data_IF_163454742434
#
_entry.id   IF_163454742434
#
_cell.length_a   1.000
_cell.length_b   1.000
_cell.length_c   1.000
_cell.angle_alpha   90.00
_cell.angle_beta   90.00
_cell.angle_gamma   90.00
#
_symmetry.space_group_name_H-M   'P 1'
#
loop_
_entity.id
_entity.type
_entity.pdbx_description
1 polymer ?
#
# COMPACT_ATOMS: atom_id res chain seq x y z
N UNK A 1 -10.16 19.20 0.43
CA UNK A 1 -10.40 18.06 0.92
C UNK A 1 -11.54 17.05 0.51
N UNK A 2 -10.79 15.91 0.29
CA UNK A 2 -11.94 15.08 -0.28
C UNK A 2 -13.43 14.34 0.38
N UNK A 3 -14.25 14.11 0.15
CA UNK A 3 -15.40 13.79 0.89
C UNK A 3 -15.28 12.25 1.45
N UNK A 4 -15.85 12.34 2.42
CA UNK A 4 -15.85 10.82 3.07
C UNK A 4 -16.39 9.60 2.33
N UNK A 5 -17.13 9.79 1.18
CA UNK A 5 -17.69 8.75 0.24
C UNK A 5 -16.69 8.95 -0.62
N UNK A 6 -15.83 9.65 -1.35
CA UNK A 6 -15.00 9.67 -2.26
C UNK A 6 -13.66 8.50 -1.30
N UNK A 7 -13.43 9.62 -0.33
CA UNK A 7 -11.99 8.67 0.47
C UNK A 7 -12.55 6.95 0.62
N UNK A 8 -13.32 6.58 0.96
CA UNK A 8 -14.26 5.61 1.17
C UNK A 8 -14.16 4.38 0.14
N UNK A 9 -14.49 4.74 -0.97
CA UNK A 9 -14.53 4.30 -2.91
C UNK A 9 -13.18 4.12 -3.11
N UNK A 10 -12.09 5.19 -2.54
CA UNK A 10 -10.72 5.18 -3.45
C UNK A 10 -10.28 3.35 -2.33
N UNK A 11 -10.30 3.89 -1.03
CA UNK A 11 -9.69 2.80 0.17
C UNK A 11 -10.21 1.65 -0.18
N UNK A 12 -11.39 1.43 -0.89
CA UNK A 12 -11.85 -0.06 -1.50
C UNK A 12 -11.16 -1.03 -2.53
N UNK A 13 -11.03 0.49 -3.27
CA UNK A 13 -10.31 0.22 -4.70
C UNK A 13 -8.77 -0.34 -4.44
N UNK A 14 -8.18 0.33 -3.56
CA UNK A 14 -6.60 -0.10 -3.87
C UNK A 14 -6.34 -1.00 -2.86
N UNK A 15 -7.74 -1.50 -1.53
CA UNK A 15 -7.68 -2.78 -0.81
C UNK A 15 -7.92 -4.00 -2.04
N UNK A 16 -9.06 -3.82 -2.90
CA UNK A 16 -9.26 -4.61 -3.64
C UNK A 16 -7.92 -4.93 -4.84
N UNK A 17 -6.95 -3.84 -4.95
CA UNK A 17 -6.09 -4.42 -5.71
C UNK A 17 -4.66 -4.60 -5.32
N UNK A 18 -4.65 -4.70 -4.21
CA UNK A 18 -3.77 -5.60 -2.84
C UNK A 18 -2.88 -4.37 -2.33
N UNK A 19 -3.55 -2.89 -3.05
CA UNK A 19 -1.94 -2.31 -2.73
C UNK A 19 -2.02 -1.28 -0.89
N UNK A 20 -3.24 -1.67 -0.40
CA UNK A 20 -3.69 -1.11 0.99
C UNK A 20 -3.81 -2.34 1.72
N UNK A 21 -3.71 -2.52 3.13
CA UNK A 21 -3.95 -2.92 4.11
C UNK A 21 -4.62 -2.32 5.45
N UNK A 22 -5.91 -2.94 5.70
CA UNK A 22 -6.69 -2.46 7.43
C UNK A 22 -5.75 -2.91 8.48
N UNK A 23 -5.22 -2.22 9.31
CA UNK A 23 -4.53 -2.20 10.69
C UNK A 23 -5.43 -2.38 11.66
N UNK A 24 -7.11 -2.28 11.53
CA UNK A 24 -7.97 -2.20 12.55
C UNK A 24 -7.98 -0.81 12.86
N UNK A 25 -8.94 -0.81 13.54
CA UNK A 25 -9.72 0.73 14.32
C UNK A 25 -8.65 1.31 15.55
N UNK A 26 -8.70 2.89 14.23
CA UNK A 26 -7.93 3.97 15.15
C UNK A 26 -8.40 3.89 16.83
N UNK A 27 -7.78 3.97 18.02
CA UNK A 27 -8.16 3.77 18.96
C UNK A 27 -9.96 3.95 19.18
N UNK A 28 -10.14 2.90 20.48
CA UNK A 28 -11.80 3.27 20.89
C UNK A 28 -11.87 4.49 21.33
N UNK A 29 -13.06 5.70 21.06
CA UNK A 29 -13.50 7.01 21.84
C UNK A 29 -14.00 7.53 21.04
N UNK A 30 -14.72 7.69 20.12
CA UNK A 30 -15.64 8.64 19.61
C UNK A 30 -16.47 7.82 19.18
N UNK A 31 -17.78 8.92 18.85
CA UNK A 31 -19.11 7.97 18.68
C UNK A 31 -18.94 8.20 17.14
N UNK A 32 -19.34 7.11 16.21
CA UNK A 32 -19.10 6.90 14.64
C UNK A 32 -18.12 5.59 14.95
N UNK A 33 -18.68 4.99 13.68
CA UNK A 33 -17.82 3.96 13.50
C UNK A 33 -15.88 4.68 13.13
N UNK A 34 -14.94 3.90 13.80
CA UNK A 34 -13.57 4.17 13.73
C UNK A 34 -13.25 4.00 12.78
N UNK A 35 -12.60 5.10 12.15
CA UNK A 35 -11.63 4.68 10.96
C UNK A 35 -10.50 3.96 11.23
N UNK A 36 -10.46 2.92 10.30
CA UNK A 36 -9.35 1.74 10.15
C UNK A 36 -8.39 2.50 9.72
N UNK A 37 -7.23 2.41 10.55
CA UNK A 37 -5.70 2.57 10.20
C UNK A 37 -5.72 1.83 8.87
N UNK A 38 -4.92 2.67 7.87
CA UNK A 38 -4.26 1.59 6.44
C UNK A 38 -2.76 2.01 6.36
N UNK A 39 -2.23 0.42 6.04
CA UNK A 39 -0.99 0.54 5.60
C UNK A 39 -0.98 0.50 4.30
N UNK A 40 0.46 0.27 3.69
CA UNK A 40 0.98 0.22 2.05
C UNK A 40 0.87 -1.71 2.34
N UNK A 41 0.82 -2.54 2.00
CA UNK A 41 0.48 -3.79 1.93
C UNK A 41 1.72 -4.34 1.68
N UNK A 42 2.57 -5.18 2.15
CA UNK A 42 3.55 -6.02 2.54
C UNK A 42 3.84 -7.15 1.85
N UNK A 43 1.96 -7.64 1.28
CA UNK A 43 2.17 -8.53 -0.06
C UNK A 43 1.58 -8.53 -1.58
N UNK A 44 1.59 -6.45 -1.61
CA UNK A 44 1.22 -6.22 -2.87
C UNK A 44 2.11 -6.22 -3.92
N UNK A 45 1.56 -5.69 -5.30
CA UNK A 45 2.47 -5.81 -6.46
C UNK A 45 3.77 -5.45 -6.07
N UNK A 46 4.93 -6.02 -6.63
CA UNK A 46 6.43 -5.29 -6.56
C UNK A 46 6.82 -4.71 -8.15
N UNK A 47 7.73 -3.55 -7.96
CA UNK A 47 8.58 -2.90 -8.64
C UNK A 47 9.76 -4.03 -9.03
N UNK A 48 10.28 -4.16 -10.32
CA UNK A 48 11.88 -4.76 -10.70
C UNK A 48 12.37 -3.97 -11.38
N UNK A 49 13.55 -3.30 -10.89
CA UNK A 49 15.15 -2.63 -11.23
C UNK A 49 15.88 -3.66 -12.35
N UNK A 50 16.05 -3.11 -13.37
CA UNK A 50 17.33 -3.87 -13.83
C UNK A 50 18.45 -2.65 -14.17
N UNK A 51 19.01 -3.18 -14.17
CA UNK A 51 20.67 -2.09 -14.70
C UNK A 51 21.81 -3.23 -15.59
N UNK A 52 21.57 -2.33 -16.55
CA UNK A 52 22.46 -3.17 -18.04
C UNK A 52 24.09 -2.57 -18.30
N UNK A 53 25.13 -2.96 -17.60
CA UNK A 53 26.41 -2.42 -18.43
C UNK A 53 26.64 -3.53 -19.10
N UNK A 54 27.76 -3.26 -19.98
CA UNK A 54 28.59 -3.59 -20.81
C UNK A 54 29.51 -5.33 -20.47
N UNK A 55 29.27 -5.52 -19.42
CA UNK A 55 29.89 -6.50 -18.38
C UNK A 55 29.31 -6.87 -17.25
N UNK A 56 27.82 -6.74 -17.11
CA UNK A 56 27.34 -7.04 -15.93
C UNK A 56 25.48 -6.95 -16.16
N UNK A 57 24.98 -7.40 -15.73
CA UNK A 57 23.54 -7.37 -15.23
C UNK A 57 23.27 -7.06 -13.67
N UNK A 58 22.75 -6.34 -13.24
CA UNK A 58 21.94 -5.90 -11.73
C UNK A 58 20.47 -5.88 -11.83
N UNK A 59 19.92 -6.88 -10.68
CA UNK A 59 18.26 -7.07 -11.22
C UNK A 59 18.22 -6.75 -9.33
N UNK A 60 17.06 -6.15 -8.89
CA UNK A 60 16.47 -6.26 -7.81
C UNK A 60 15.12 -6.12 -8.21
N UNK A 61 13.99 -6.69 -7.09
CA UNK A 61 12.85 -6.74 -6.71
C UNK A 61 12.76 -5.70 -5.64
N UNK A 62 11.61 -4.82 -5.83
CA UNK A 62 11.33 -3.88 -4.50
C UNK A 62 9.40 -3.76 -4.21
N UNK A 63 9.27 -4.38 -2.98
CA UNK A 63 7.73 -3.79 -2.79
C UNK A 63 7.47 -2.37 -2.68
N UNK A 64 6.02 -2.26 -2.19
CA UNK A 64 5.57 -0.67 -2.35
C UNK A 64 6.08 -0.49 -1.22
N UNK A 65 6.39 -0.60 -0.08
CA UNK A 65 7.15 -0.15 1.29
C UNK A 65 9.22 0.76 0.53
N UNK A 66 9.02 -0.03 -0.72
CA UNK A 66 10.79 0.17 -0.71
C UNK A 66 11.65 -0.89 -0.36
N UNK A 67 11.19 -1.75 0.09
CA UNK A 67 12.05 -2.83 0.43
C UNK A 67 12.26 -3.73 -0.38
N UNK A 68 13.66 -3.89 -0.71
CA UNK A 68 13.77 -5.48 -1.55
C UNK A 68 13.83 -6.73 -0.98
N UNK A 69 13.06 -7.15 -2.05
CA UNK A 69 12.81 -8.87 -1.67
C UNK A 69 13.96 -9.58 -2.52
#
# INVERSE_FOLDING_TARGET
>A
GLTRAAVSTLVDELIRSGLLVELGPERPGRVGRPGSALAVSDRGPAGIGAEIGVDHLAVCAVDLRGEVR
#
